data_IF_330876657816
#
_entry.id   IF_330876657816
#
_cell.length_a   1.000
_cell.length_b   1.000
_cell.length_c   1.000
_cell.angle_alpha   90.00
_cell.angle_beta   90.00
_cell.angle_gamma   90.00
#
_symmetry.space_group_name_H-M   'P 1'
#
loop_
_entity.id
_entity.type
_entity.pdbx_description
1 polymer ?
#
# COMPACT_ATOMS: atom_id res chain seq x y z
N UNK A 1 -41.65 -23.33 18.02
CA UNK A 1 -40.35 -23.50 17.66
C UNK A 1 -39.27 -23.23 16.19
N UNK A 2 -39.79 -23.62 15.22
CA UNK A 2 -38.89 -22.99 13.92
C UNK A 2 -38.77 -21.50 13.84
N UNK A 3 -39.82 -20.45 14.14
CA UNK A 3 -39.49 -19.25 13.50
C UNK A 3 -38.61 -18.54 15.18
N UNK A 4 -39.00 -18.81 16.04
CA UNK A 4 -37.89 -18.44 17.13
C UNK A 4 -36.47 -19.11 17.19
N UNK A 5 -36.18 -20.28 16.73
CA UNK A 5 -34.94 -20.39 16.17
C UNK A 5 -34.34 -19.37 14.96
N UNK A 6 -35.03 -19.51 13.72
CA UNK A 6 -34.74 -18.66 12.80
C UNK A 6 -34.75 -17.34 13.09
N UNK A 7 -35.53 -16.96 14.11
CA UNK A 7 -34.91 -15.12 14.57
C UNK A 7 -33.28 -15.30 15.16
N UNK A 8 -33.26 -16.31 16.15
CA UNK A 8 -31.95 -16.58 16.97
C UNK A 8 -30.90 -16.38 15.92
N UNK A 9 -31.23 -17.25 14.53
CA UNK A 9 -29.80 -17.44 14.11
C UNK A 9 -29.87 -16.64 13.34
N UNK A 10 -30.63 -15.40 12.52
CA UNK A 10 -31.00 -14.34 11.95
C UNK A 10 -29.81 -13.67 12.95
N UNK A 11 -30.27 -13.29 14.19
CA UNK A 11 -29.56 -12.29 15.18
C UNK A 11 -28.06 -12.66 15.41
N UNK A 12 -27.80 -13.82 15.21
CA UNK A 12 -26.53 -14.60 16.00
C UNK A 12 -25.64 -13.84 14.15
N UNK A 13 -26.11 -14.44 13.21
CA UNK A 13 -25.51 -13.77 11.79
C UNK A 13 -25.46 -12.48 11.74
N UNK A 14 -26.27 -11.68 12.12
CA UNK A 14 -26.11 -10.19 12.22
C UNK A 14 -25.55 -9.87 13.12
N UNK A 15 -24.89 -9.78 14.59
CA UNK A 15 -23.76 -9.69 15.42
C UNK A 15 -22.52 -10.14 14.70
N UNK A 16 -22.50 -11.35 13.71
CA UNK A 16 -21.16 -11.65 13.42
C UNK A 16 -20.90 -10.69 12.18
N UNK A 17 -21.91 -10.29 11.28
CA UNK A 17 -21.40 -9.57 10.37
C UNK A 17 -20.56 -8.21 11.04
N UNK A 18 -21.53 -7.84 11.90
CA UNK A 18 -21.27 -6.49 12.67
C UNK A 18 -19.87 -6.73 12.74
N UNK A 19 -19.20 -7.74 14.20
CA UNK A 19 -18.33 -7.90 14.61
C UNK A 19 -17.25 -7.56 12.87
N UNK A 20 -17.27 -8.47 12.13
CA UNK A 20 -16.90 -8.40 11.01
C UNK A 20 -16.30 -7.55 10.54
N UNK A 21 -17.30 -6.96 9.67
CA UNK A 21 -17.06 -5.66 9.61
C UNK A 21 -16.70 -4.39 10.22
N UNK A 22 -16.47 -4.39 11.51
CA UNK A 22 -15.65 -3.74 12.35
C UNK A 22 -14.37 -3.56 12.68
N UNK A 23 -14.32 -5.59 12.23
CA UNK A 23 -12.46 -5.79 12.41
C UNK A 23 -11.87 -5.24 11.23
N UNK A 24 -13.11 -5.76 9.87
CA UNK A 24 -12.46 -5.33 8.61
C UNK A 24 -12.33 -3.79 8.29
N UNK A 25 -13.28 -2.77 9.36
CA UNK A 25 -12.49 -1.60 9.27
C UNK A 25 -11.59 -1.00 10.01
N UNK A 26 -11.34 -1.53 11.25
CA UNK A 26 -9.90 -0.94 11.90
C UNK A 26 -8.83 -1.41 11.18
N UNK A 27 -8.64 -2.73 10.53
CA UNK A 27 -7.93 -3.21 10.11
C UNK A 27 -7.73 -2.65 8.70
N UNK A 28 -8.37 -2.16 7.80
CA UNK A 28 -8.25 -0.89 6.78
C UNK A 28 -7.77 -0.03 7.80
N UNK A 29 -8.01 1.33 8.33
CA UNK A 29 -7.84 2.25 8.55
C UNK A 29 -6.00 1.82 9.95
N UNK A 30 -5.85 0.56 10.23
CA UNK A 30 -4.46 0.25 10.58
C UNK A 30 -4.08 0.26 9.55
N UNK A 31 -3.85 -0.35 8.46
CA UNK A 31 -3.73 -0.71 7.28
C UNK A 31 -3.19 1.17 6.45
N UNK A 32 -4.25 2.21 6.44
CA UNK A 32 -4.00 3.61 5.89
C UNK A 32 -3.05 4.05 6.64
N UNK A 33 -2.75 3.83 8.20
CA UNK A 33 -2.01 4.83 8.76
C UNK A 33 -0.18 4.31 8.61
N UNK A 34 -0.32 2.99 8.68
CA UNK A 34 0.97 2.50 8.19
C UNK A 34 1.28 2.67 7.11
N UNK A 35 0.75 2.41 6.42
CA UNK A 35 0.48 2.64 4.68
C UNK A 35 1.31 4.18 4.65
N UNK A 36 0.83 4.80 5.03
CA UNK A 36 1.36 6.27 4.67
C UNK A 36 2.83 6.48 5.80
N UNK A 37 3.31 5.79 6.67
CA UNK A 37 5.09 5.33 7.01
C UNK A 37 5.80 5.15 6.28
N UNK A 38 5.07 3.35 5.47
CA UNK A 38 5.68 3.20 4.81
C UNK A 38 5.89 3.65 3.39
N UNK A 39 4.96 4.48 2.68
CA UNK A 39 5.72 4.82 1.41
C UNK A 39 6.57 6.22 1.97
N UNK A 40 6.54 6.97 2.90
CA UNK A 40 7.53 7.78 3.25
C UNK A 40 8.91 7.00 3.37
N UNK A 41 8.65 5.60 4.34
CA UNK A 41 10.17 4.97 4.32
C UNK A 41 10.91 4.55 2.69
N UNK A 42 10.07 4.21 2.30
CA UNK A 42 10.49 3.85 0.65
C UNK A 42 10.69 4.89 -0.55
N UNK A 43 9.72 6.01 -0.17
CA UNK A 43 10.15 7.24 -1.34
C UNK A 43 12.15 7.88 -0.67
N UNK A 44 12.48 7.41 0.77
CA UNK A 44 13.60 8.09 1.34
C UNK A 44 14.61 7.19 0.68
N UNK A 45 14.22 5.60 0.61
CA UNK A 45 15.04 4.68 -0.03
C UNK A 45 15.34 4.81 -1.65
N UNK A 46 14.29 5.37 -2.11
CA UNK A 46 14.68 5.65 -3.53
C UNK A 46 15.90 6.52 -3.53
N UNK A 47 15.64 7.94 -2.77
CA UNK A 47 16.08 9.04 -2.79
C UNK A 47 17.91 8.56 -2.51
N UNK A 48 17.93 7.98 -0.93
CA UNK A 48 19.29 6.90 -0.77
C UNK A 48 20.09 6.20 -2.11
N UNK A 49 18.98 5.13 -2.85
CA UNK A 49 19.35 4.48 -3.77
C UNK A 49 19.86 5.42 -4.95
N UNK A 50 18.89 6.28 -5.57
CA UNK A 50 19.45 7.28 -6.38
C UNK A 50 20.84 7.88 -6.31
N UNK A 51 21.02 8.73 -4.72
CA UNK A 51 22.55 9.06 -4.32
C UNK A 51 23.47 7.86 -4.28
N UNK A 52 23.40 6.82 -3.94
CA UNK A 52 24.13 5.94 -4.09
C UNK A 52 24.33 5.60 -5.97
N UNK A 53 23.72 5.48 -6.52
CA UNK A 53 24.18 5.23 -8.07
C UNK A 53 24.89 6.25 -8.32
N UNK A 54 24.48 7.41 -8.10
CA UNK A 54 25.29 8.89 -8.80
C UNK A 54 26.45 8.92 -8.40
N UNK A 55 26.94 8.50 -6.87
CA UNK A 55 28.42 8.25 -6.39
C UNK A 55 28.96 7.41 -6.98
N UNK A 56 28.07 6.26 -7.01
CA UNK A 56 29.06 4.75 -7.64
C UNK A 56 29.37 5.45 -9.30
N UNK A 57 28.35 5.79 -10.21
CA UNK A 57 28.68 5.91 -11.51
C UNK A 57 29.33 6.83 -11.67
N UNK A 58 30.06 7.86 -10.62
CA UNK A 58 31.50 8.83 -10.45
C UNK A 58 32.52 8.28 -10.45
N UNK A 59 32.13 7.38 -9.61
CA UNK A 59 33.47 6.21 -8.97
C UNK A 59 34.29 5.16 -10.08
N UNK A 60 32.96 5.02 -11.10
CA UNK A 60 33.52 4.55 -12.04
C UNK A 60 34.27 5.66 -13.42
N UNK A 61 33.86 6.58 -13.26
CA UNK A 61 34.47 7.46 -14.26
C UNK A 61 35.80 7.85 -13.70
N UNK A 62 35.80 7.76 -12.23
CA UNK A 62 37.46 8.02 -11.90
C UNK A 62 37.97 6.52 -11.80
N UNK A 63 37.66 5.43 -12.28
CA UNK A 63 38.19 3.69 -12.27
C UNK A 63 38.53 3.41 -10.72
N UNK A 64 37.32 4.03 -9.65
CA UNK A 64 37.58 3.10 -8.48
C UNK A 64 36.65 2.18 -8.14
N UNK A 65 35.25 2.25 -9.24
CA UNK A 65 34.18 1.29 -9.22
C UNK A 65 34.36 0.25 -10.38
N UNK A 66 33.65 -0.74 -10.50
CA UNK A 66 33.30 -1.63 -11.58
C UNK A 66 32.27 -1.25 -12.43
N UNK A 67 31.93 -2.15 -13.55
CA UNK A 67 30.94 -1.54 -14.09
C UNK A 67 29.95 -2.44 -13.18
N UNK A 68 30.02 -3.83 -12.77
CA UNK A 68 29.18 -4.86 -11.76
C UNK A 68 28.71 -3.72 -10.84
N UNK A 69 29.43 -2.79 -10.00
CA UNK A 69 29.26 -1.88 -8.92
C UNK A 69 28.26 -1.48 -9.63
N UNK A 70 27.85 -0.86 -10.51
CA UNK A 70 27.31 0.11 -11.22
C UNK A 70 25.80 -0.59 -11.48
N UNK A 71 25.94 -1.32 -12.12
CA UNK A 71 24.76 -2.60 -12.23
C UNK A 71 23.83 -2.78 -11.45
N UNK A 72 24.68 -2.90 -10.03
CA UNK A 72 24.09 -3.41 -8.57
C UNK A 72 23.72 -2.12 -8.22
N UNK A 73 24.20 -1.03 -8.22
CA UNK A 73 23.05 -0.10 -7.70
C UNK A 73 22.28 0.31 -8.59
N UNK A 74 22.42 0.18 -9.94
CA UNK A 74 20.85 0.51 -10.94
C UNK A 74 20.24 -0.38 -10.28
N UNK A 75 19.94 -1.82 -9.98
CA UNK A 75 19.36 -3.12 -9.54
C UNK A 75 18.25 -2.60 -8.37
N UNK A 76 19.51 -1.91 -7.19
CA UNK A 76 19.02 -1.60 -6.14
C UNK A 76 17.98 -0.28 -6.22
N UNK A 77 18.29 0.66 -7.14
CA UNK A 77 17.28 1.74 -7.64
C UNK A 77 15.69 1.42 -7.99
N UNK A 78 15.72 0.43 -9.07
CA UNK A 78 14.72 -0.09 -9.34
C UNK A 78 14.07 -0.89 -8.72
N UNK A 79 14.75 -1.73 -7.74
CA UNK A 79 14.00 -2.49 -6.57
C UNK A 79 13.44 -1.74 -5.46
N UNK A 80 13.86 -0.32 -5.17
CA UNK A 80 13.16 0.59 -4.60
C UNK A 80 12.15 1.77 -5.05
N UNK A 81 12.38 1.65 -6.56
CA UNK A 81 11.19 2.34 -7.08
C UNK A 81 10.15 1.50 -7.40
N UNK A 82 10.31 0.13 -7.80
CA UNK A 82 9.55 -1.34 -7.52
C UNK A 82 8.81 -1.04 -5.97
N UNK A 83 9.10 -1.11 -5.41
CA UNK A 83 8.78 -1.22 -4.07
C UNK A 83 8.17 -0.10 -3.63
N UNK A 84 8.19 0.91 -4.15
CA UNK A 84 7.44 2.48 -3.77
C UNK A 84 6.37 2.14 -4.45
N UNK A 85 6.32 1.67 -5.66
CA UNK A 85 4.94 1.72 -6.49
C UNK A 85 4.04 0.98 -5.91
N UNK A 86 4.42 -0.08 -5.31
CA UNK A 86 3.64 -1.43 -5.09
C UNK A 86 2.90 -0.67 -3.40
N UNK A 87 3.55 -0.32 -3.06
CA UNK A 87 3.48 0.55 -1.42
C UNK A 87 2.10 1.65 -1.94
N UNK A 88 2.70 2.58 -2.50
CA UNK A 88 1.55 3.24 -3.02
C UNK A 88 -0.15 3.05 -3.44
N UNK A 89 0.17 1.42 -4.47
CA UNK A 89 -1.32 1.00 -4.93
C UNK A 89 -1.53 0.56 -3.68
N UNK A 90 -0.77 -0.49 -3.14
CA UNK A 90 -1.42 -1.26 -1.28
C UNK A 90 -2.84 0.32 -0.59
N UNK A 91 -1.36 1.11 -0.43
CA UNK A 91 -2.34 2.48 0.15
C UNK A 91 -3.28 3.07 -0.02
N UNK A 92 -3.94 3.23 -1.45
CA UNK A 92 -4.99 3.50 -2.57
C UNK A 92 -6.13 2.35 -2.48
N UNK A 93 -5.57 0.98 -2.40
CA UNK A 93 -6.32 -0.33 -2.08
C UNK A 93 -7.04 -0.56 -0.42
N UNK A 94 -6.19 0.28 0.26
CA UNK A 94 -6.73 -0.09 2.03
C UNK A 94 -7.74 1.19 2.12
N UNK A 95 -7.55 2.55 1.29
CA UNK A 95 -8.37 3.89 1.66
C UNK A 95 -9.65 2.74 0.44
N UNK A 96 -9.58 2.27 0.21
CA UNK A 96 -10.57 1.77 -0.80
C UNK A 96 -11.82 0.86 -0.18
N UNK A 97 -10.96 -0.03 0.27
CA UNK A 97 -11.51 -0.97 1.13
C UNK A 97 -11.90 -0.35 3.00
N UNK A 98 -11.28 0.79 3.33
CA UNK A 98 -11.87 1.41 4.42
C UNK A 98 -13.06 2.57 4.05
N UNK A 99 -13.36 2.72 3.09
CA UNK A 99 -14.18 3.45 2.42
C UNK A 99 -15.54 2.38 1.83
N UNK A 100 -15.35 1.74 1.64
CA UNK A 100 -15.94 0.22 1.56
C UNK A 100 -16.71 -0.26 2.94
N UNK A 101 -15.76 -0.43 3.65
CA UNK A 101 -16.38 -1.17 5.17
C UNK A 101 -17.23 0.18 5.76
N UNK A 102 -16.82 1.83 5.56
CA UNK A 102 -17.88 2.50 6.04
C UNK A 102 -18.85 2.59 4.85
N UNK A 103 -19.40 2.08 4.10
CA UNK A 103 -20.25 2.19 3.13
C UNK A 103 -20.46 3.58 2.76
N UNK A 104 -19.00 4.13 2.77
CA UNK A 104 -19.17 5.77 1.76
C UNK A 104 -18.37 5.72 0.57
N UNK A 105 -18.51 4.32 -0.30
CA UNK A 105 -17.52 4.14 -1.51
C UNK A 105 -18.53 4.67 -2.29
N UNK A 106 -18.32 5.47 -3.25
CA UNK A 106 -18.88 5.91 -4.29
C UNK A 106 -17.67 6.05 -5.86
N UNK A 107 -18.60 6.07 -6.84
CA UNK A 107 -18.22 5.99 -8.24
C UNK A 107 -17.27 6.72 -8.65
N UNK A 108 -17.19 7.88 -7.74
CA UNK A 108 -16.84 9.69 -7.79
C UNK A 108 -15.23 9.14 -7.50
N UNK A 109 -15.27 8.70 -5.91
CA UNK A 109 -13.71 8.06 -5.53
C UNK A 109 -12.82 7.09 -6.79
N UNK A 110 -13.32 6.08 -7.60
CA UNK A 110 -12.74 5.64 -8.45
C UNK A 110 -12.22 6.39 -9.40
N UNK A 111 -13.35 7.13 -10.20
CA UNK A 111 -12.58 8.64 -11.04
C UNK A 111 -11.75 9.03 -10.49
N UNK A 112 -11.69 9.90 -9.28
CA UNK A 112 -10.16 10.75 -8.29
C UNK A 112 -9.42 9.81 -8.65
N UNK A 113 -9.10 8.19 -8.37
CA UNK A 113 -8.08 7.51 -8.39
C UNK A 113 -7.51 7.22 -9.73
N UNK A 114 -8.52 7.04 -10.65
CA UNK A 114 -8.36 6.91 -11.85
C UNK A 114 -7.33 8.35 -12.53
N UNK A 115 -8.19 9.14 -12.19
CA UNK A 115 -7.44 10.18 -12.16
C UNK A 115 -5.48 10.73 -12.38
N UNK A 116 -5.34 10.26 -10.51
CA UNK A 116 -3.96 10.21 -10.27
C UNK A 116 -3.04 8.68 -10.67
N UNK A 117 -3.92 8.12 -11.84
CA UNK A 117 -2.76 7.59 -12.32
C UNK A 117 -2.50 7.38 -13.59
N UNK A 118 -3.59 8.29 -14.17
CA UNK A 118 -2.89 8.97 -15.51
C UNK A 118 -2.34 10.63 -15.53
#
# INVERSE_FOLDING_TARGET
>A
MCIRDRHRASKEKLERVARETTKVARDSYLGVISGIATVKALQQSVMSSATALQATEAGYEVGTRTTVDVLDARRRLFSAQKNLAISKYDYILNILKLKQAAGTLNVQDLEQINGWLM
#
